data_IF_764710974789
#
_entry.id   IF_764710974789
#
_cell.length_a   1.000
_cell.length_b   1.000
_cell.length_c   1.000
_cell.angle_alpha   90.00
_cell.angle_beta   90.00
_cell.angle_gamma   90.00
#
_symmetry.space_group_name_H-M   'P 1'
#
loop_
_entity.id
_entity.type
_entity.pdbx_description
1 polymer ?
#
# COMPACT_ATOMS: atom_id res chain seq x y z
N UNK A 1 -2.78 2.29 -16.30
CA UNK A 1 -3.77 2.64 -15.56
C UNK A 1 -2.96 2.68 -14.27
N UNK A 2 -3.27 3.41 -13.27
CA UNK A 2 -2.53 3.79 -11.97
C UNK A 2 -3.54 3.00 -11.19
N UNK A 3 -2.52 2.42 -10.01
CA UNK A 3 -2.82 1.38 -8.68
C UNK A 3 -2.63 2.37 -7.40
N UNK A 4 -3.24 2.77 -6.89
CA UNK A 4 -3.04 3.49 -5.32
C UNK A 4 -2.99 2.48 -4.23
N UNK A 5 -2.18 2.13 -3.94
CA UNK A 5 -2.08 1.26 -2.45
C UNK A 5 -2.23 2.52 -1.07
N UNK A 6 -3.17 2.30 -0.50
CA UNK A 6 -3.79 3.34 0.53
C UNK A 6 -3.66 2.48 1.91
N UNK A 7 -2.98 3.23 2.64
CA UNK A 7 -3.31 2.42 4.32
C UNK A 7 -3.85 2.90 4.79
N UNK A 8 -4.94 2.60 6.21
CA UNK A 8 -5.60 2.93 7.41
C UNK A 8 -5.38 2.05 8.13
N UNK A 9 -6.19 2.58 9.25
CA UNK A 9 -6.54 1.31 10.14
C UNK A 9 -7.29 0.31 9.82
N UNK A 10 -8.58 0.19 8.85
CA UNK A 10 -9.16 -0.93 8.69
C UNK A 10 -8.10 -1.68 7.79
N UNK A 11 -7.00 -1.61 7.07
CA UNK A 11 -6.21 -2.68 6.57
C UNK A 11 -5.62 -1.82 4.77
N UNK A 12 -5.37 -2.44 4.16
CA UNK A 12 -4.43 -1.99 2.90
C UNK A 12 -5.24 -2.08 1.37
N UNK A 13 -6.04 -1.19 0.43
CA UNK A 13 -6.82 -0.69 0.03
C UNK A 13 -5.80 -0.60 -1.36
N UNK A 14 -6.37 -1.56 -2.58
CA UNK A 14 -5.95 -0.76 -3.93
C UNK A 14 -6.98 -0.60 -4.67
N UNK A 15 -6.51 1.09 -4.67
CA UNK A 15 -7.97 2.03 -5.44
C UNK A 15 -7.20 2.21 -7.08
N UNK A 16 -8.39 2.18 -8.04
CA UNK A 16 -7.92 3.15 -9.27
C UNK A 16 -9.33 3.78 -9.43
N UNK A 17 -8.39 5.11 -9.17
CA UNK A 17 -9.36 6.01 -8.87
C UNK A 17 -10.08 5.79 -7.62
N UNK A 18 -11.29 6.31 -7.85
CA UNK A 18 -12.12 6.54 -6.48
C UNK A 18 -12.74 4.95 -5.98
N UNK A 19 -12.56 3.57 -7.33
CA UNK A 19 -12.97 2.15 -7.26
C UNK A 19 -11.92 1.41 -6.51
N UNK A 20 -12.49 1.03 -5.75
CA UNK A 20 -11.57 -0.30 -4.50
C UNK A 20 -11.66 -1.39 -5.65
N UNK A 21 -10.43 -1.61 -5.97
CA UNK A 21 -10.14 -2.87 -6.79
C UNK A 21 -9.40 -4.07 -6.05
N UNK A 22 -9.16 -3.74 -5.20
CA UNK A 22 -8.59 -5.07 -4.02
C UNK A 22 -8.01 -4.37 -2.84
N UNK A 23 -8.15 -5.34 -1.65
CA UNK A 23 -8.03 -5.02 -0.16
C UNK A 23 -8.17 -6.00 0.62
N UNK A 24 -7.22 -5.73 1.60
CA UNK A 24 -6.65 -6.38 3.13
C UNK A 24 -6.71 -6.36 4.07
N UNK A 25 -7.90 -6.79 4.95
CA UNK A 25 -8.47 -6.24 6.47
C UNK A 25 -7.58 -6.51 7.20
N UNK A 26 -7.04 -5.65 8.44
CA UNK A 26 -6.58 -6.01 9.63
C UNK A 26 -7.99 -6.62 10.25
N UNK A 27 -7.16 -7.97 11.26
CA UNK A 27 -8.61 -9.09 11.97
C UNK A 27 -8.78 -8.38 12.99
N UNK A 28 -7.94 -8.03 13.91
CA UNK A 28 -8.60 -7.28 15.27
C UNK A 28 -7.74 -6.14 15.28
N UNK A 29 -8.23 -5.12 16.49
CA UNK A 29 -7.78 -3.69 17.13
C UNK A 29 -6.28 -4.10 17.48
N UNK A 30 -6.04 -5.22 18.13
CA UNK A 30 -4.83 -5.19 18.64
C UNK A 30 -3.91 -5.32 17.16
N UNK A 31 -4.11 -6.32 16.75
CA UNK A 31 -3.15 -6.15 15.14
C UNK A 31 -2.81 -4.75 14.57
N UNK A 32 -4.20 -4.18 14.24
CA UNK A 32 -4.24 -2.85 13.26
C UNK A 32 -3.55 -1.67 14.44
N UNK A 33 -3.26 -1.95 15.85
CA UNK A 33 -1.79 -0.92 16.13
C UNK A 33 -0.91 -1.83 16.16
N UNK A 34 -0.38 -2.91 15.50
CA UNK A 34 0.91 -3.49 15.36
C UNK A 34 1.21 -3.06 13.83
N UNK A 35 0.19 -3.22 13.08
CA UNK A 35 0.50 -2.84 11.28
C UNK A 35 0.52 -1.65 11.12
N UNK A 36 -0.25 -0.73 11.90
CA UNK A 36 -0.02 1.41 12.12
C UNK A 36 1.39 1.13 12.58
N UNK A 37 1.75 0.50 13.48
CA UNK A 37 3.11 0.94 14.36
C UNK A 37 4.49 0.44 13.28
N UNK A 38 3.99 -0.81 12.49
CA UNK A 38 4.88 -0.68 11.20
C UNK A 38 5.03 0.08 10.49
N UNK A 39 3.74 0.26 9.82
CA UNK A 39 3.63 1.47 8.93
C UNK A 39 4.56 2.81 9.23
N UNK A 40 3.94 3.13 10.39
CA UNK A 40 5.27 4.31 10.95
C UNK A 40 6.31 4.95 10.86
N UNK A 41 7.20 2.94 10.66
CA UNK A 41 8.77 2.84 10.44
C UNK A 41 8.56 2.47 8.75
N UNK A 42 7.86 2.95 7.85
CA UNK A 42 7.91 2.85 6.54
C UNK A 42 8.25 1.12 5.86
N UNK A 43 7.66 0.58 6.96
CA UNK A 43 7.75 -0.71 6.64
C UNK A 43 6.45 -1.62 5.88
N UNK A 44 6.52 -2.66 4.79
CA UNK A 44 5.32 -3.33 4.39
C UNK A 44 4.85 -4.12 5.56
N UNK A 45 3.41 -4.22 5.31
CA UNK A 45 3.07 -5.09 6.40
C UNK A 45 3.09 -6.65 5.26
N UNK A 46 2.15 -7.84 5.95
CA UNK A 46 2.08 -9.13 5.44
C UNK A 46 0.82 -8.76 4.46
N UNK A 47 -0.24 -7.93 4.84
CA UNK A 47 -0.92 -7.65 4.17
C UNK A 47 -0.83 -6.54 2.99
N UNK A 48 -0.06 -5.81 2.80
CA UNK A 48 0.72 -5.57 1.60
C UNK A 48 1.49 -6.91 0.34
N UNK A 49 1.99 -7.44 1.35
CA UNK A 49 2.74 -8.28 0.20
C UNK A 49 2.09 -9.20 -0.38
N UNK A 50 0.74 -9.73 0.18
CA UNK A 50 0.17 -10.53 -0.31
C UNK A 50 -1.07 -9.55 -1.27
N UNK A 51 -1.22 -8.47 -1.03
CA UNK A 51 -2.14 -7.71 -2.03
C UNK A 51 -1.30 -7.44 -3.53
N UNK A 52 -0.20 -7.08 -3.20
CA UNK A 52 0.80 -6.69 -4.36
C UNK A 52 0.84 -8.28 -5.68
N UNK A 53 0.82 -9.40 -4.37
CA UNK A 53 0.95 -10.41 -5.12
C UNK A 53 -0.52 -10.95 -5.67
N UNK A 54 -1.10 -10.78 -5.00
CA UNK A 54 -2.16 -11.39 -6.39
C UNK A 54 -2.38 -10.09 -7.20
N UNK A 55 -2.01 -8.66 -7.20
CA UNK A 55 -2.30 -8.12 -8.19
C UNK A 55 -1.30 -7.76 -9.12
N UNK A 56 -0.29 -8.20 -8.75
CA UNK A 56 0.71 -8.62 -10.08
C UNK A 56 0.44 -10.09 -10.89
N UNK A 57 -0.40 -10.77 -9.81
CA UNK A 57 -0.90 -12.26 -10.82
C UNK A 57 -1.84 -12.06 -11.54
N UNK A 58 -3.02 -10.78 -11.25
CA UNK A 58 -3.79 -9.74 -12.19
C UNK A 58 -3.49 -8.92 -13.60
N UNK A 59 -1.68 -8.95 -13.58
CA UNK A 59 -0.91 -8.52 -14.44
C UNK A 59 -0.62 -6.47 -14.19
N UNK A 60 -1.21 -6.04 -12.74
CA UNK A 60 -0.82 -4.77 -12.66
C UNK A 60 0.91 -4.64 -12.71
N UNK A 61 1.51 -4.13 -12.65
CA UNK A 61 2.92 -3.68 -12.66
C UNK A 61 3.14 -2.06 -11.88
N UNK A 62 2.55 -1.82 -11.82
CA UNK A 62 2.91 0.04 -11.27
C UNK A 62 1.58 -0.02 -10.12
N UNK A 63 2.25 0.66 -9.37
CA UNK A 63 1.71 0.75 -8.02
C UNK A 63 2.58 2.65 -7.20
N UNK A 64 1.25 3.17 -6.63
CA UNK A 64 1.92 4.77 -6.43
C UNK A 64 0.84 4.12 -4.89
N UNK A 65 2.08 4.91 -3.79
CA UNK A 65 2.27 5.26 -2.22
C UNK A 65 2.10 6.62 -1.94
N UNK A 66 1.39 6.86 -0.91
CA UNK A 66 1.71 7.88 -0.26
C UNK A 66 3.44 8.00 0.52
N UNK A 67 3.88 7.08 1.14
CA UNK A 67 4.96 7.02 1.96
C UNK A 67 6.22 6.56 0.84
N UNK A 68 7.34 7.29 0.73
CA UNK A 68 8.57 7.00 0.14
C UNK A 68 8.84 5.69 0.14
N UNK A 69 9.67 5.95 1.65
CA UNK A 69 10.24 4.53 2.11
C UNK A 69 10.05 3.19 2.33
N UNK A 70 8.27 3.15 2.26
CA UNK A 70 7.09 2.22 1.86
C UNK A 70 7.60 1.69 0.71
N UNK A 71 7.40 2.53 -0.45
CA UNK A 71 7.48 2.53 -1.68
C UNK A 71 9.07 2.01 -2.10
N UNK A 72 9.89 2.08 -1.67
CA UNK A 72 11.08 1.57 -1.93
C UNK A 72 11.58 0.34 -1.20
N UNK A 73 11.08 0.31 0.04
CA UNK A 73 11.20 -1.05 0.47
C UNK A 73 10.26 -2.51 -0.56
N UNK A 74 9.18 -1.69 -0.84
CA UNK A 74 8.60 -2.75 -1.99
C UNK A 74 8.93 -2.94 -3.41
N UNK A 75 9.75 -1.92 -3.44
CA UNK A 75 10.66 -2.04 -4.91
C UNK A 75 11.56 -3.53 -4.75
N UNK A 76 12.20 -2.80 -3.66
CA UNK A 76 12.99 -4.09 -3.18
C UNK A 76 12.79 -5.34 -3.10
N UNK A 77 11.72 -5.64 -2.72
CA UNK A 77 11.06 -7.03 -2.47
C UNK A 77 10.09 -7.67 -3.80
N UNK A 78 9.81 -6.81 -4.48
CA UNK A 78 9.42 -6.87 -5.79
C UNK A 78 10.08 -6.87 -7.05
N UNK A 79 11.02 -7.15 -7.53
CA UNK A 79 11.73 -7.07 -8.67
C UNK A 79 10.93 -6.85 -10.03
N UNK A 80 11.44 -6.08 -10.85
CA UNK A 80 10.32 -5.70 -11.73
C UNK A 80 9.04 -5.20 -11.71
N UNK A 81 8.11 -4.68 -10.91
CA UNK A 81 7.35 -3.90 -10.41
C UNK A 81 7.50 -2.48 -9.80
N UNK A 82 6.82 -1.60 -10.42
CA UNK A 82 7.24 -0.19 -10.19
C UNK A 82 6.46 0.00 -9.50
N UNK A 83 7.22 0.79 -7.90
CA UNK A 83 6.89 1.54 -6.92
C UNK A 83 7.43 2.99 -7.02
N UNK A 84 6.27 4.03 -7.18
CA UNK A 84 6.28 5.19 -6.29
C UNK A 84 5.54 5.85 -5.37
N UNK A 85 6.08 6.73 -5.11
CA UNK A 85 5.76 7.60 -3.90
C UNK A 85 4.83 8.96 -4.69
N UNK A 86 3.82 9.04 -4.31
CA UNK A 86 3.34 10.51 -4.38
C UNK A 86 2.81 10.82 -3.19
N UNK A 87 3.01 12.18 -2.20
CA UNK A 87 1.95 13.08 -1.47
C UNK A 87 1.28 13.55 -2.04
N UNK A 88 -0.03 13.45 -0.95
CA UNK A 88 -1.07 14.07 -1.07
C UNK A 88 -1.26 16.17 -1.95
N UNK A 89 -1.32 16.20 -2.79
CA UNK A 89 -1.84 17.49 -2.91
C UNK A 89 -2.50 18.47 -2.03
N UNK A 90 -2.19 19.24 -1.61
CA UNK A 90 -2.96 20.51 -1.02
C UNK A 90 -3.76 20.11 0.19
N UNK A 91 -4.33 18.59 0.58
CA UNK A 91 -5.24 18.01 1.72
C UNK A 91 -4.11 18.12 2.71
N UNK A 92 -3.22 17.43 2.45
CA UNK A 92 -2.18 16.92 3.45
C UNK A 92 -1.24 18.18 4.13
N UNK A 93 -1.53 19.61 4.01
CA UNK A 93 -0.82 20.60 4.67
C UNK A 93 -1.89 20.87 5.76
N UNK A 94 -2.17 20.17 7.05
CA UNK A 94 -2.46 21.04 8.52
C UNK A 94 -1.57 20.66 9.51
#
# INVERSE_FOLDING_TARGET
MELQLAENVLGVFALEGERVVAFRVFGSPSEAVERISTLRRGEPTPEHLQLVEELVGKGYREFVLEEEELARKLGSLFPGILFRAEFPGKGGEE
#
